data_IF_818576468548
#
_entry.id   IF_818576468548
#
_cell.length_a   1.000
_cell.length_b   1.000
_cell.length_c   1.000
_cell.angle_alpha   90.00
_cell.angle_beta   90.00
_cell.angle_gamma   90.00
#
_symmetry.space_group_name_H-M   'P 1'
#
loop_
_entity.id
_entity.type
_entity.pdbx_description
1 polymer ?
#
# COMPACT_ATOMS: atom_id res chain seq x y z
N UNK A 1 -14.10 3.50 -21.46
CA UNK A 1 -14.46 2.92 -19.90
C UNK A 1 -13.93 1.87 -19.05
N UNK A 2 -13.09 2.41 -18.34
CA UNK A 2 -11.73 1.79 -17.59
C UNK A 2 -12.90 1.83 -16.19
N UNK A 3 -13.07 0.66 -15.75
CA UNK A 3 -13.35 -0.17 -14.78
C UNK A 3 -12.96 0.79 -13.71
N UNK A 4 -12.93 1.39 -12.58
CA UNK A 4 -12.37 1.90 -11.38
C UNK A 4 -13.36 0.92 -10.63
N UNK A 5 -12.10 -0.65 -10.59
CA UNK A 5 -12.30 -1.17 -9.26
C UNK A 5 -12.82 -1.19 -7.86
N UNK A 6 -13.85 -0.34 -7.49
CA UNK A 6 -14.47 -0.62 -6.44
C UNK A 6 -14.79 -1.78 -5.99
N UNK A 7 -14.25 -2.82 -5.02
CA UNK A 7 -14.93 -3.68 -4.35
C UNK A 7 -15.97 -3.06 -3.11
N UNK A 8 -16.99 -3.71 -4.00
CA UNK A 8 -18.10 -3.68 -2.66
C UNK A 8 -18.09 -5.32 -2.14
N UNK A 9 -18.23 -5.04 -0.54
CA UNK A 9 -18.05 -5.88 0.07
C UNK A 9 -19.51 -5.83 0.90
N UNK A 10 -20.65 -6.75 0.42
CA UNK A 10 -21.82 -7.01 1.16
C UNK A 10 -21.70 -8.18 2.09
N UNK A 11 -21.87 -7.57 3.50
CA UNK A 11 -22.55 -9.04 4.01
C UNK A 11 -23.87 -9.03 4.53
N UNK A 12 -24.36 -9.79 5.44
CA UNK A 12 -25.51 -10.37 5.49
C UNK A 12 -26.13 -9.04 6.53
N UNK A 13 -25.29 -8.68 7.36
CA UNK A 13 -25.68 -7.78 8.76
C UNK A 13 -25.53 -6.44 8.10
N UNK A 14 -25.40 -5.94 6.59
CA UNK A 14 -25.57 -4.71 6.46
C UNK A 14 -27.37 -3.96 6.32
N UNK A 15 -27.30 -3.17 7.50
CA UNK A 15 -28.40 -2.27 7.70
C UNK A 15 -28.29 -1.37 6.54
N UNK A 16 -29.10 -1.14 5.76
CA UNK A 16 -29.35 -0.21 5.09
C UNK A 16 -29.75 1.45 5.42
N UNK A 17 -29.33 1.72 6.96
CA UNK A 17 -29.15 2.76 7.93
C UNK A 17 -28.24 4.04 7.41
N UNK A 18 -28.08 4.92 7.71
CA UNK A 18 -27.00 5.67 7.93
C UNK A 18 -25.96 5.57 9.06
N UNK A 19 -24.87 5.16 8.68
CA UNK A 19 -24.08 5.06 10.11
C UNK A 19 -24.15 6.09 10.92
N UNK A 20 -24.07 5.78 12.26
CA UNK A 20 -24.30 6.66 13.18
C UNK A 20 -22.57 6.59 13.79
N UNK A 21 -22.24 7.70 13.27
CA UNK A 21 -20.89 7.98 14.48
C UNK A 21 -20.40 7.94 15.67
N UNK A 22 -20.45 6.83 15.89
CA UNK A 22 -19.71 5.88 17.23
C UNK A 22 -18.67 5.24 17.30
N UNK A 23 -17.12 5.12 18.01
CA UNK A 23 -16.27 4.62 18.50
C UNK A 23 -16.40 3.18 18.63
N UNK A 24 -15.94 1.94 18.12
CA UNK A 24 -15.97 0.96 18.46
C UNK A 24 -15.57 0.28 20.14
N UNK A 25 -16.04 -0.26 21.21
CA UNK A 25 -15.38 -0.15 21.74
C UNK A 25 -13.86 -1.15 22.03
N UNK A 26 -13.31 -0.85 23.10
CA UNK A 26 -11.79 -1.26 23.14
C UNK A 26 -11.43 -2.86 23.01
N UNK A 27 -11.60 -3.30 22.06
CA UNK A 27 -10.84 -4.70 22.38
C UNK A 27 -9.36 -4.61 22.72
N UNK A 28 -9.13 -5.13 23.15
CA UNK A 28 -7.37 -4.69 23.61
C UNK A 28 -6.86 -5.95 22.63
N UNK A 29 -5.56 -5.34 22.09
CA UNK A 29 -4.90 -6.36 21.70
C UNK A 29 -3.72 -6.94 22.39
N UNK A 30 -3.74 -8.56 22.26
CA UNK A 30 -2.74 -9.12 23.13
C UNK A 30 -1.50 -8.38 23.01
N UNK A 31 -0.24 -8.93 24.08
CA UNK A 31 0.93 -8.11 24.24
C UNK A 31 1.66 -8.35 23.77
N UNK A 32 2.72 -7.75 23.20
CA UNK A 32 3.83 -7.97 22.29
C UNK A 32 4.99 -9.09 23.25
N UNK A 33 4.87 -10.39 21.97
CA UNK A 33 6.18 -11.25 23.32
C UNK A 33 7.28 -10.38 23.43
N UNK A 34 7.73 -11.03 24.69
CA UNK A 34 9.17 -10.23 25.19
C UNK A 34 10.10 -10.39 24.21
N UNK A 35 10.60 -8.84 24.33
CA UNK A 35 11.73 -8.88 23.06
C UNK A 35 13.01 -9.89 23.58
N UNK A 36 13.32 -10.33 22.52
CA UNK A 36 14.86 -11.05 22.87
C UNK A 36 15.78 -9.95 22.87
N UNK A 37 16.60 -9.74 24.04
CA UNK A 37 17.98 -9.04 23.83
C UNK A 37 18.81 -9.78 23.61
N UNK A 38 19.64 -8.64 22.90
CA UNK A 38 21.14 -8.28 22.74
C UNK A 38 21.61 -9.73 21.88
N UNK A 39 22.05 -9.18 20.58
CA UNK A 39 22.91 -9.69 19.53
C UNK A 39 23.46 -8.58 18.38
N UNK A 40 24.33 -8.09 19.76
CA UNK A 40 25.80 -7.35 18.93
C UNK A 40 27.23 -8.29 18.38
N UNK A 41 26.56 -8.95 17.29
CA UNK A 41 27.46 -9.82 16.45
C UNK A 41 27.93 -9.04 15.28
N UNK A 42 28.53 -8.73 14.75
CA UNK A 42 29.04 -7.69 13.74
C UNK A 42 28.81 -8.30 12.08
N UNK A 43 27.71 -7.45 11.83
CA UNK A 43 27.47 -7.17 10.83
C UNK A 43 28.53 -7.09 9.85
N UNK A 44 28.89 -7.65 8.93
CA UNK A 44 29.98 -7.21 7.53
C UNK A 44 29.58 -5.96 6.54
N UNK A 45 30.36 -4.76 6.87
CA UNK A 45 30.50 -3.57 6.53
C UNK A 45 30.18 -3.91 5.20
N UNK A 46 29.04 -4.14 4.73
CA UNK A 46 28.57 -3.89 3.07
C UNK A 46 29.17 -2.46 2.89
N UNK A 47 29.99 -2.40 1.97
CA UNK A 47 30.42 -1.07 1.65
C UNK A 47 29.05 -0.78 0.32
N UNK A 48 28.93 0.63 1.22
CA UNK A 48 27.31 1.08 0.82
C UNK A 48 28.17 1.89 -0.77
N UNK A 49 27.14 1.08 -2.00
CA UNK A 49 27.20 1.98 -2.64
C UNK A 49 26.79 3.38 -3.17
N UNK A 50 27.85 4.17 -2.98
CA UNK A 50 27.62 5.32 -3.29
C UNK A 50 25.93 5.79 -4.27
N UNK A 51 25.62 6.36 -3.31
CA UNK A 51 23.87 6.77 -4.23
C UNK A 51 23.82 7.81 -5.46
N UNK A 52 23.00 7.60 -5.97
CA UNK A 52 23.39 8.12 -7.12
C UNK A 52 22.79 9.91 -6.90
N UNK A 53 23.67 10.70 -7.82
CA UNK A 53 23.10 12.30 -7.60
C UNK A 53 21.92 12.26 -7.91
N UNK A 54 21.40 11.96 -9.34
CA UNK A 54 20.07 11.30 -9.49
C UNK A 54 19.53 9.84 -9.77
N UNK A 55 18.32 10.34 -10.23
CA UNK A 55 17.24 8.64 -10.29
C UNK A 55 15.89 9.18 -10.89
N UNK A 56 15.46 7.93 -11.39
CA UNK A 56 14.30 7.96 -12.50
C UNK A 56 12.99 7.89 -11.56
N UNK A 57 11.97 8.87 -11.83
CA UNK A 57 11.20 8.54 -11.71
C UNK A 57 9.81 8.91 -12.35
N UNK A 58 8.29 8.70 -12.42
CA UNK A 58 7.77 9.19 -12.80
C UNK A 58 6.64 10.11 -11.78
N UNK A 59 6.46 11.41 -12.48
CA UNK A 59 5.62 12.77 -11.90
C UNK A 59 5.06 13.35 -12.95
N UNK A 60 4.12 13.99 -12.21
CA UNK A 60 3.38 15.19 -12.95
C UNK A 60 3.43 16.20 -11.96
N UNK A 61 3.57 17.32 -13.22
CA UNK A 61 4.20 19.03 -13.00
C UNK A 61 2.89 19.57 -12.15
N UNK A 62 1.86 19.04 -13.11
CA UNK A 62 0.29 19.53 -12.55
C UNK A 62 -1.27 17.94 -12.43
N UNK A 63 -1.78 18.66 -11.96
CA UNK A 63 -3.23 17.36 -12.09
C UNK A 63 -3.28 17.44 -14.07
N UNK A 64 -4.34 16.22 -14.32
CA UNK A 64 -4.93 16.21 -15.32
C UNK A 64 -6.06 15.59 -15.60
N UNK A 65 -6.84 14.96 -16.48
CA UNK A 65 -7.57 14.15 -17.07
C UNK A 65 -7.25 12.44 -16.94
N UNK A 66 -6.18 11.97 -16.57
CA UNK A 66 -5.58 10.72 -16.83
C UNK A 66 -4.05 10.80 -16.60
N UNK A 67 -4.02 9.62 -15.71
CA UNK A 67 -2.65 9.14 -15.39
C UNK A 67 -1.67 9.47 -16.91
N UNK A 68 -2.28 9.05 -18.05
CA UNK A 68 -0.92 8.73 -19.43
C UNK A 68 -1.16 10.96 -19.77
N UNK A 69 -2.12 11.88 -18.86
CA UNK A 69 -2.03 12.60 -19.43
C UNK A 69 -1.09 13.54 -18.37
N UNK A 70 -0.20 13.24 -17.36
CA UNK A 70 0.53 13.95 -16.39
C UNK A 70 1.17 13.01 -15.90
N UNK A 71 1.43 11.78 -16.57
CA UNK A 71 2.91 11.30 -16.26
C UNK A 71 4.19 11.48 -17.50
N UNK A 72 4.89 11.96 -16.54
CA UNK A 72 6.21 11.58 -17.08
C UNK A 72 7.47 11.16 -16.48
N UNK A 73 8.45 10.57 -17.54
CA UNK A 73 9.69 10.27 -16.65
C UNK A 73 10.75 11.55 -16.48
N UNK A 74 10.67 11.56 -15.54
CA UNK A 74 11.87 12.63 -15.14
C UNK A 74 13.22 12.02 -13.78
N UNK A 75 13.85 12.81 -14.49
CA UNK A 75 15.04 12.67 -13.55
C UNK A 75 14.97 13.51 -12.24
N UNK A 76 15.42 13.08 -10.98
CA UNK A 76 14.82 13.79 -9.80
C UNK A 76 16.06 13.76 -8.97
N UNK A 77 16.26 15.08 -8.23
CA UNK A 77 17.75 14.91 -7.74
C UNK A 77 17.31 13.69 -6.39
N UNK A 78 18.58 12.90 -5.62
CA UNK A 78 18.61 12.65 -4.68
C UNK A 78 18.53 13.30 -3.35
N UNK A 79 17.52 12.64 -2.79
CA UNK A 79 17.07 13.38 -1.48
C UNK A 79 17.76 12.26 -0.24
N UNK A 80 18.32 13.12 0.98
CA UNK A 80 18.80 11.97 2.34
C UNK A 80 17.14 11.93 2.96
N UNK A 81 16.84 10.98 4.03
CA UNK A 81 15.58 11.28 4.83
C UNK A 81 16.01 11.73 5.58
N UNK A 82 14.63 12.55 5.84
CA UNK A 82 14.44 13.69 6.82
C UNK A 82 14.09 12.78 8.74
N UNK A 83 14.37 13.32 9.34
CA UNK A 83 14.23 12.89 10.32
C UNK A 83 12.56 11.89 10.63
N UNK A 84 12.44 10.79 10.74
CA UNK A 84 11.89 9.80 11.18
C UNK A 84 11.30 9.16 9.82
N UNK A 85 12.54 9.19 8.85
CA UNK A 85 11.92 9.14 7.46
C UNK A 85 12.99 7.29 6.87
N UNK A 86 12.89 6.79 6.04
CA UNK A 86 13.57 5.79 5.60
C UNK A 86 13.84 6.37 3.91
N UNK A 87 15.02 5.64 3.41
CA UNK A 87 15.43 5.75 2.15
C UNK A 87 15.27 4.17 1.41
N UNK A 88 14.56 4.18 0.43
CA UNK A 88 14.04 2.90 0.06
C UNK A 88 14.32 2.64 -1.37
N UNK A 89 15.26 1.86 -1.71
CA UNK A 89 15.71 1.30 -3.65
C UNK A 89 14.37 0.32 -3.53
N UNK A 90 13.30 0.77 -4.51
CA UNK A 90 12.28 0.15 -4.79
C UNK A 90 12.69 -0.84 -5.53
N UNK A 91 11.87 -2.06 -5.04
CA UNK A 91 12.17 -3.42 -6.53
C UNK A 91 11.02 -3.22 -7.25
N UNK A 92 9.64 -3.54 -6.43
CA UNK A 92 8.36 -3.07 -7.12
C UNK A 92 7.48 -2.45 -6.74
N UNK A 93 6.70 -1.81 -7.47
CA UNK A 93 5.56 -0.77 -7.15
C UNK A 93 4.67 -1.38 -7.66
N UNK A 94 3.58 -1.12 -6.96
CA UNK A 94 2.11 -1.54 -6.97
C UNK A 94 1.02 -0.39 -7.66
N UNK A 95 0.48 -0.95 -8.42
CA UNK A 95 -0.31 -0.38 -9.77
C UNK A 95 -1.90 0.00 -8.90
N UNK A 96 -2.15 0.98 -8.43
CA UNK A 96 -3.63 1.20 -7.79
C UNK A 96 -5.01 1.54 -8.99
N UNK A 97 -5.64 0.94 -9.46
CA UNK A 97 -6.84 1.62 -10.46
C UNK A 97 -7.26 3.09 -9.76
N UNK A 98 -8.20 3.32 -8.55
CA UNK A 98 -8.61 4.08 -8.00
C UNK A 98 -7.37 5.41 -7.61
N UNK A 99 -6.32 4.90 -6.58
CA UNK A 99 -5.77 5.81 -6.44
C UNK A 99 -4.73 6.31 -7.45
N UNK A 100 -3.93 5.82 -8.84
CA UNK A 100 -3.44 6.75 -9.80
C UNK A 100 -4.57 7.51 -10.36
N UNK A 101 -5.89 7.03 -10.32
CA UNK A 101 -6.76 7.93 -10.86
C UNK A 101 -6.84 9.38 -10.28
N UNK A 102 -7.26 9.53 -9.09
CA UNK A 102 -7.57 10.12 -8.40
C UNK A 102 -6.06 11.19 -7.76
N UNK A 103 -4.95 10.53 -7.77
CA UNK A 103 -4.19 11.38 -7.65
C UNK A 103 -3.64 12.06 -9.20
N UNK A 104 -3.77 11.72 -10.63
CA UNK A 104 -3.42 12.20 -11.48
C UNK A 104 -4.12 13.20 -11.63
N UNK A 105 -6.18 13.31 -11.00
CA UNK A 105 -6.92 14.28 -11.30
C UNK A 105 -6.84 15.38 -10.11
N UNK A 106 -6.02 14.81 -8.84
CA UNK A 106 -5.94 15.60 -7.96
C UNK A 106 -7.46 15.73 -6.98
N UNK A 107 -8.21 14.18 -6.95
CA UNK A 107 -9.53 14.23 -6.32
C UNK A 107 -9.48 13.51 -5.29
N UNK A 108 -10.48 13.11 -4.37
CA UNK A 108 -10.58 12.62 -3.34
C UNK A 108 -8.93 13.00 -2.37
N UNK A 109 -8.53 12.15 -1.77
CA UNK A 109 -7.36 12.41 -0.95
C UNK A 109 -6.00 12.65 -1.34
N UNK A 110 -6.56 13.21 -2.48
CA UNK A 110 -5.04 13.84 -3.43
C UNK A 110 -5.38 15.15 -3.48
N UNK A 111 -6.71 15.73 -3.21
CA UNK A 111 -6.81 17.39 -3.73
C UNK A 111 -5.83 18.22 -3.60
N UNK A 112 -4.53 18.22 -2.41
CA UNK A 112 -3.73 18.76 -2.75
C UNK A 112 -2.79 19.04 -3.88
N UNK A 113 -3.05 17.99 -4.77
CA UNK A 113 -2.08 18.10 -5.85
C UNK A 113 -2.46 19.20 -6.36
N UNK A 114 -3.42 19.39 -7.01
CA UNK A 114 -4.09 20.98 -7.34
C UNK A 114 -3.15 22.48 -6.98
N UNK A 115 -2.53 22.28 -5.85
CA UNK A 115 -1.51 23.66 -5.33
C UNK A 115 -0.40 23.06 -5.01
N UNK A 116 0.33 21.68 -5.38
CA UNK A 116 1.42 21.23 -5.87
C UNK A 116 2.43 22.00 -6.30
N UNK A 117 3.15 23.32 -5.72
CA UNK A 117 4.30 23.79 -6.80
C UNK A 117 5.09 22.85 -7.00
N UNK A 118 6.28 22.85 -8.31
CA UNK A 118 6.89 22.22 -8.71
C UNK A 118 6.69 20.33 -8.71
N UNK A 119 5.33 20.22 -8.82
CA UNK A 119 4.76 18.95 -9.01
C UNK A 119 4.89 18.00 -7.90
N UNK A 120 4.58 16.62 -7.96
CA UNK A 120 4.35 15.70 -7.65
C UNK A 120 4.50 14.03 -8.01
N UNK A 121 4.91 13.34 -7.17
CA UNK A 121 5.05 11.80 -7.37
C UNK A 121 4.07 10.99 -7.38
N UNK A 122 4.39 10.11 -8.26
CA UNK A 122 3.40 9.10 -8.65
C UNK A 122 3.47 7.62 -8.17
N UNK A 123 2.61 6.71 -7.89
CA UNK A 123 2.27 5.53 -7.35
C UNK A 123 2.27 5.34 -5.88
N UNK A 124 1.86 4.57 -5.25
CA UNK A 124 1.40 4.89 -3.52
C UNK A 124 2.03 4.10 -3.47
N UNK A 125 2.92 2.90 -3.22
CA UNK A 125 3.03 1.68 -2.58
C UNK A 125 4.14 0.95 -3.43
N UNK A 126 5.07 0.34 -2.49
CA UNK A 126 5.94 -0.76 -3.59
C UNK A 126 6.73 -1.64 -2.22
N UNK A 127 7.36 -2.66 -2.56
CA UNK A 127 8.73 -3.27 -1.67
C UNK A 127 9.81 -2.61 -2.61
N UNK A 128 11.07 -2.97 -1.59
CA UNK A 128 12.03 -2.46 -1.58
C UNK A 128 13.11 -2.42 -0.33
N UNK A 129 14.45 -2.40 -0.73
CA UNK A 129 15.65 -2.39 0.24
C UNK A 129 15.89 -1.02 1.16
N UNK A 130 15.95 -0.81 2.14
CA UNK A 130 15.85 0.87 3.07
C UNK A 130 17.25 0.64 3.07
N UNK A 131 18.05 1.86 2.47
CA UNK A 131 19.42 2.40 1.54
C UNK A 131 19.85 3.11 2.79
N UNK A 132 19.20 3.97 3.47
CA UNK A 132 19.55 5.19 4.72
C UNK A 132 18.20 4.74 5.62
N UNK A 133 18.34 5.58 6.41
CA UNK A 133 17.48 6.29 7.53
C UNK A 133 17.69 7.51 8.25
N UNK A 134 17.15 8.44 8.53
CA UNK A 134 16.79 9.51 9.14
C UNK A 134 17.18 9.19 10.55
N UNK A 135 17.24 10.08 11.29
CA UNK A 135 17.61 10.39 12.59
C UNK A 135 15.90 10.04 13.30
N UNK A 136 16.12 9.40 14.78
CA UNK A 136 14.89 9.31 14.88
C UNK A 136 14.11 7.95 14.73
N UNK A 137 14.69 7.14 13.40
CA UNK A 137 14.39 5.70 13.20
C UNK A 137 14.81 4.64 13.89
N UNK A 138 14.01 3.71 14.74
CA UNK A 138 14.91 2.46 15.44
C UNK A 138 14.63 1.29 15.03
N UNK A 139 13.40 1.11 14.46
CA UNK A 139 12.61 -0.04 13.90
C UNK A 139 13.03 -0.71 12.71
N UNK A 140 14.08 0.23 11.70
CA UNK A 140 14.66 -0.20 10.51
C UNK A 140 16.30 0.08 10.68
N UNK A 141 16.80 -0.67 9.71
CA UNK A 141 17.93 -0.06 9.66
C UNK A 141 18.32 -0.18 8.30
N UNK A 142 19.58 0.05 7.29
CA UNK A 142 19.66 -0.20 6.25
C UNK A 142 20.27 -1.78 6.07
N UNK A 143 20.32 -2.08 4.56
CA UNK A 143 19.39 -3.53 4.09
C UNK A 143 18.56 -4.35 4.44
N UNK A 144 17.50 -3.93 5.20
CA UNK A 144 16.36 -4.53 5.67
C UNK A 144 15.11 -4.30 4.15
N UNK A 145 14.28 -5.68 4.00
CA UNK A 145 13.38 -5.50 3.23
C UNK A 145 12.13 -5.12 3.56
N UNK A 146 11.37 -4.15 2.99
CA UNK A 146 10.26 -3.88 3.23
C UNK A 146 9.20 -3.48 2.12
N UNK A 147 8.17 -3.17 3.02
CA UNK A 147 6.63 -3.16 1.88
C UNK A 147 6.47 -2.08 2.61
N UNK A 148 6.23 -1.05 1.70
CA UNK A 148 5.72 0.62 1.70
C UNK A 148 4.82 1.31 1.39
N UNK A 149 3.96 2.34 1.60
CA UNK A 149 3.35 3.37 1.62
C UNK A 149 4.08 4.95 1.75
N UNK A 150 4.53 5.20 0.08
CA UNK A 150 5.44 6.49 -0.25
C UNK A 150 4.87 7.57 0.41
N UNK A 151 5.12 8.68 0.78
CA UNK A 151 5.32 10.12 0.60
C UNK A 151 5.68 11.02 -0.67
N UNK A 152 7.09 10.04 -1.13
CA UNK A 152 7.32 10.63 -2.56
C UNK A 152 6.89 10.52 -4.10
N UNK A 153 6.02 9.33 -3.93
CA UNK A 153 5.64 8.34 -4.77
C UNK A 153 6.35 6.77 -5.17
N UNK A 154 5.41 5.68 -5.27
CA UNK A 154 6.42 4.53 -5.85
C UNK A 154 6.58 4.42 -6.70
N UNK A 155 6.37 4.96 -8.21
CA UNK A 155 6.75 4.73 -9.14
C UNK A 155 8.68 5.78 -9.38
N UNK A 156 9.29 5.21 -8.87
CA UNK A 156 10.67 5.51 -8.30
C UNK A 156 11.36 4.86 -8.10
N UNK A 157 12.99 5.14 -8.94
CA UNK A 157 14.22 4.29 -8.22
C UNK A 157 14.49 4.07 -6.78
N UNK A 158 13.87 5.53 -6.10
CA UNK A 158 14.33 5.48 -4.71
C UNK A 158 13.06 6.30 -4.22
N UNK A 159 12.12 5.78 -3.03
CA UNK A 159 11.19 6.21 -2.09
C UNK A 159 11.47 6.87 -1.12
N UNK A 160 11.15 7.41 -0.17
CA UNK A 160 11.24 8.33 0.91
C UNK A 160 9.42 7.90 1.67
N UNK A 161 9.82 7.67 2.56
CA UNK A 161 8.45 7.27 3.62
C UNK A 161 8.74 6.94 5.02
N UNK A 162 7.97 7.36 6.03
CA UNK A 162 7.81 7.47 7.36
C UNK A 162 8.05 5.86 7.83
N UNK A 163 8.90 5.86 8.70
CA UNK A 163 8.74 4.32 9.29
C UNK A 163 7.66 3.86 9.53
N UNK A 164 6.98 4.24 10.44
CA UNK A 164 5.34 3.60 10.45
C UNK A 164 4.67 3.50 9.44
N UNK A 165 5.09 3.92 8.23
CA UNK A 165 3.93 3.49 6.61
C UNK A 165 5.17 2.34 5.72
N UNK A 166 6.32 1.75 6.67
CA UNK A 166 6.68 0.81 6.25
C UNK A 166 6.20 -0.74 7.17
N UNK A 167 6.36 -1.48 6.34
CA UNK A 167 6.02 -3.01 7.12
C UNK A 167 7.70 -3.75 6.66
N UNK A 168 8.56 -4.58 7.70
CA UNK A 168 9.47 -5.22 7.32
C UNK A 168 9.35 -6.18 7.20
N UNK A 169 9.79 -6.99 5.75
CA UNK A 169 9.06 -8.58 5.26
C UNK A 169 10.31 -8.99 5.25
N UNK A 170 10.13 -10.57 4.71
CA UNK A 170 11.61 -11.05 4.48
C UNK A 170 11.86 -11.32 3.36
N UNK A 171 11.07 -10.80 2.72
CA UNK A 171 12.05 -10.17 1.38
C UNK A 171 11.31 -9.08 0.39
N UNK A 172 11.96 -8.37 -0.29
CA UNK A 172 11.22 -7.09 -1.02
C UNK A 172 10.84 -8.10 -2.43
N UNK A 173 9.79 -8.86 -2.77
CA UNK A 173 8.86 -8.97 -3.47
C UNK A 173 7.83 -8.40 -3.94
N UNK A 174 6.96 -8.81 -5.59
CA UNK A 174 5.81 -8.47 -5.78
C UNK A 174 4.63 -8.71 -4.87
N UNK A 175 4.75 -9.62 -3.59
CA UNK A 175 4.16 -9.85 -2.98
C UNK A 175 4.03 -8.89 -1.87
N UNK A 176 4.60 -8.70 -1.42
CA UNK A 176 4.82 -8.22 -0.19
C UNK A 176 4.34 -6.36 -0.44
N UNK A 177 5.30 -5.91 -2.07
CA UNK A 177 4.16 -4.34 -2.67
C UNK A 177 2.72 -4.68 -2.77
N UNK A 178 1.83 -5.99 -3.50
CA UNK A 178 0.67 -5.98 -3.14
C UNK A 178 0.04 -5.94 -1.64
N UNK A 179 0.31 -6.29 -0.72
CA UNK A 179 -0.23 -6.43 0.55
C UNK A 179 -0.47 -4.80 1.10
N UNK A 180 0.43 -3.89 0.99
CA UNK A 180 0.41 -2.36 1.42
C UNK A 180 -1.05 -1.61 1.04
N UNK A 181 -1.39 -1.31 0.31
CA UNK A 181 -2.75 -1.46 -0.32
C UNK A 181 -3.74 -2.41 -0.67
N UNK A 182 -3.56 -3.17 -1.81
CA UNK A 182 -4.39 -3.83 -1.77
C UNK A 182 -5.05 -5.08 -0.87
N UNK A 183 -4.20 -5.42 -0.35
CA UNK A 183 -4.61 -6.96 0.64
C UNK A 183 -4.47 -6.10 2.21
N UNK A 184 -4.15 -5.08 2.36
CA UNK A 184 -4.63 -4.38 3.80
C UNK A 184 -6.12 -4.05 3.69
N UNK A 185 -6.56 -3.42 2.72
CA UNK A 185 -7.86 -2.50 2.53
C UNK A 185 -9.02 -4.02 2.03
N UNK A 186 -8.30 -4.98 1.77
CA UNK A 186 -9.57 -6.75 1.34
C UNK A 186 -9.69 -6.65 2.37
N UNK A 187 -8.13 -6.96 3.26
CA UNK A 187 -8.98 -7.33 4.68
C UNK A 187 -9.84 -6.88 5.48
N UNK A 188 -9.02 -5.31 5.58
CA UNK A 188 -9.87 -4.49 6.56
C UNK A 188 -11.34 -4.17 6.22
N UNK A 189 -12.18 -4.14 5.05
CA UNK A 189 -13.02 -4.15 4.52
C UNK A 189 -13.82 -5.51 4.76
N UNK A 190 -13.40 -6.77 4.93
CA UNK A 190 -14.04 -7.76 5.56
C UNK A 190 -14.40 -7.88 6.83
N UNK A 191 -13.28 -7.73 7.34
CA UNK A 191 -12.96 -7.97 8.91
C UNK A 191 -13.52 -5.99 9.78
N UNK A 192 -12.78 -5.27 9.34
CA UNK A 192 -13.81 -3.98 10.18
C UNK A 192 -14.55 -3.34 9.80
N UNK A 193 -14.88 -3.08 8.45
CA UNK A 193 -15.80 -1.96 7.73
C UNK A 193 -17.02 -2.51 7.79
N UNK A 194 -16.96 -4.11 7.12
CA UNK A 194 -17.72 -5.04 6.75
C UNK A 194 -18.24 -5.95 7.81
N UNK A 195 -17.54 -5.95 9.00
CA UNK A 195 -17.38 -6.53 10.53
C UNK A 195 -17.90 -8.41 10.11
N UNK A 196 -17.92 -8.67 8.92
CA UNK A 196 -18.22 -10.35 8.56
C UNK A 196 -18.25 -10.88 10.27
N UNK A 197 -19.29 -11.85 9.79
CA UNK A 197 -18.99 -13.23 10.85
C UNK A 197 -19.21 -14.45 10.39
N UNK A 198 -18.73 -15.83 11.14
CA UNK A 198 -18.58 -16.91 10.45
C UNK A 198 -20.04 -17.33 10.36
N UNK A 199 -20.26 -17.86 8.72
CA UNK A 199 -21.88 -18.88 8.58
C UNK A 199 -22.83 -17.87 7.87
N UNK A 200 -21.63 -15.91 7.64
CA UNK A 200 -22.61 -15.23 6.95
C UNK A 200 -22.14 -15.08 5.03
N UNK A 201 -23.02 -14.88 4.49
CA UNK A 201 -22.56 -14.61 2.99
C UNK A 201 -22.32 -13.45 2.61
N UNK A 202 -20.90 -13.23 1.53
CA UNK A 202 -20.54 -12.41 1.79
C UNK A 202 -20.42 -12.17 0.05
N UNK A 203 -20.73 -11.13 -0.82
CA UNK A 203 -20.73 -10.82 -1.38
C UNK A 203 -19.08 -9.78 -2.46
N UNK A 204 -18.31 -10.35 -2.77
CA UNK A 204 -17.15 -9.54 -3.38
C UNK A 204 -17.11 -9.19 -5.17
N UNK A 205 -17.05 -7.76 -5.43
CA UNK A 205 -17.38 -7.46 -6.66
C UNK A 205 -16.26 -7.26 -7.05
N UNK A 206 -15.35 -7.40 -8.75
CA UNK A 206 -14.42 -7.40 -8.58
C UNK A 206 -13.15 -8.61 -8.27
N UNK A 207 -13.98 -9.68 -7.84
CA UNK A 207 -13.18 -10.45 -7.16
C UNK A 207 -12.14 -10.91 -7.54
N UNK A 208 -11.88 -11.55 -8.16
CA UNK A 208 -10.45 -11.78 -9.42
C UNK A 208 -9.52 -11.02 -9.25
N UNK A 209 -9.88 -9.06 -9.34
CA UNK A 209 -8.61 -8.34 -9.13
C UNK A 209 -8.00 -8.05 -7.95
N UNK A 210 -7.18 -6.78 -7.77
CA UNK A 210 -5.70 -7.10 -6.90
C UNK A 210 -6.16 -6.80 -5.30
N UNK A 211 -7.75 -6.08 -4.94
CA UNK A 211 -8.12 -6.03 -3.52
C UNK A 211 -8.94 -7.27 -3.34
N UNK A 212 -9.57 -7.80 -4.56
CA UNK A 212 -10.80 -8.68 -4.36
C UNK A 212 -10.37 -9.79 -3.59
N UNK A 213 -8.99 -10.65 -4.28
CA UNK A 213 -8.81 -11.59 -4.17
C UNK A 213 -8.36 -11.85 -2.56
N UNK A 214 -8.01 -10.79 -1.95
CA UNK A 214 -7.85 -11.04 -0.51
C UNK A 214 -9.08 -10.35 0.35
N UNK A 215 -9.80 -9.90 0.11
CA UNK A 215 -11.55 -10.16 0.08
C UNK A 215 -11.66 -11.31 0.45
N UNK A 216 -12.17 -12.03 -0.88
CA UNK A 216 -12.49 -13.36 -0.82
C UNK A 216 -11.48 -14.56 0.07
N UNK A 217 -9.95 -14.44 0.23
CA UNK A 217 -9.37 -15.10 0.51
C UNK A 217 -9.75 -14.59 2.57
N UNK A 218 -9.87 -13.94 2.78
CA UNK A 218 -10.14 -12.83 4.43
C UNK A 218 -11.93 -13.61 4.80
N UNK A 219 -12.58 -13.64 3.85
CA UNK A 219 -13.83 -13.71 4.37
C UNK A 219 -14.04 -15.15 4.29
N UNK A 220 -13.27 -16.37 2.66
CA UNK A 220 -13.25 -17.69 3.50
C UNK A 220 -12.62 -18.11 4.78
N UNK A 221 -11.43 -17.71 4.84
CA UNK A 221 -10.84 -17.86 6.07
C UNK A 221 -11.47 -17.86 7.76
N UNK A 222 -12.71 -16.93 7.41
CA UNK A 222 -13.33 -15.82 8.72
C UNK A 222 -14.79 -17.39 8.58
N UNK A 223 -15.04 -17.99 7.65
CA UNK A 223 -16.01 -19.31 7.49
C UNK A 223 -17.12 -18.58 7.06
N UNK A 224 -17.16 -17.51 5.94
CA UNK A 224 -18.26 -17.19 5.47
C UNK A 224 -17.89 -17.86 3.74
N UNK A 225 -19.77 -18.13 3.89
CA UNK A 225 -20.02 -18.06 2.59
C UNK A 225 -19.77 -17.10 1.33
N UNK A 226 -18.46 -17.15 0.49
CA UNK A 226 -18.52 -16.28 -0.49
C UNK A 226 -19.24 -16.21 -2.19
N UNK A 227 -19.42 -15.39 -2.76
CA UNK A 227 -20.45 -14.76 -3.82
C UNK A 227 -19.29 -14.39 -4.36
N UNK A 228 -18.24 -14.47 -6.15
CA UNK A 228 -17.43 -13.56 -6.36
C UNK A 228 -17.97 -13.36 -7.59
N UNK A 229 -17.93 -12.00 -7.88
CA UNK A 229 -18.10 -11.58 -9.65
C UNK A 229 -16.95 -11.20 -9.97
N UNK A 230 -16.35 -11.35 -11.64
CA UNK A 230 -15.40 -11.25 -12.30
C UNK A 230 -16.13 -11.07 -13.92
N UNK A 231 -14.99 -10.35 -14.42
CA UNK A 231 -14.99 -10.07 -16.02
C UNK A 231 -15.29 -11.19 -17.06
N UNK A 232 -14.81 -12.59 -16.72
CA UNK A 232 -14.37 -13.65 -17.86
C UNK A 232 -14.38 -15.02 -16.90
N UNK A 233 -14.93 -16.35 -17.15
CA UNK A 233 -14.26 -17.54 -16.96
C UNK A 233 -13.22 -18.15 -16.40
N UNK A 234 -11.88 -17.37 -17.35
CA UNK A 234 -10.62 -17.67 -16.61
C UNK A 234 -10.71 -17.17 -15.05
N UNK A 235 -10.91 -15.89 -15.42
CA UNK A 235 -10.67 -15.40 -13.72
C UNK A 235 -11.62 -16.25 -12.46
N UNK A 236 -13.21 -16.52 -13.22
CA UNK A 236 -13.76 -17.56 -12.29
C UNK A 236 -12.78 -18.65 -11.80
N UNK A 237 -12.29 -19.36 -12.73
CA UNK A 237 -11.56 -20.64 -12.25
C UNK A 237 -10.52 -20.15 -11.28
N UNK A 238 -9.66 -18.66 -11.25
CA UNK A 238 -8.51 -18.67 -10.26
C UNK A 238 -9.37 -18.50 -8.91
N UNK A 239 -10.66 -18.15 -8.21
CA UNK A 239 -11.18 -17.64 -7.64
C UNK A 239 -11.76 -19.09 -6.62
#
# INVERSE_FOLDING_TARGET
>A
MLMVGCIVVLCDCFPLHPLPLSSPPNAGMPPPPPSARDRTRGVPLIMSASLPETYKALRAEAVGESFRAVATLQEVPMKLPDEGQVLIQVKYAGINGGCETFRARGEAGFARNKEAVGGFGLGAEGSGTVVRVGEGVTGLVPGDSVAFLSVTGGFAEYALAREGSCVKVAQADAKAAALRISGLTGYASVMDAGAATRGETVLVTAAAGGTGQFAVQAAKRLGCKVIGTCGSEEKARML
#
